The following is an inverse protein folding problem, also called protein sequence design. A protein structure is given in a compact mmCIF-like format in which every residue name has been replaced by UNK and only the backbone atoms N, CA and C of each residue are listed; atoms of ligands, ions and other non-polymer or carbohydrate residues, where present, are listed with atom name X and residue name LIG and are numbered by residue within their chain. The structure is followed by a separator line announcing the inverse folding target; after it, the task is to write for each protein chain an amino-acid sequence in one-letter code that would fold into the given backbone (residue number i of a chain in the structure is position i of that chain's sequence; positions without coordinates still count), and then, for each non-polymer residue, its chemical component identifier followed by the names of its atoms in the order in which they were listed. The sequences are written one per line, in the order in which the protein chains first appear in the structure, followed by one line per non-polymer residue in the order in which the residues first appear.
data_IF_298564787012
#
_entry.id   IF_298564787012
#
_cell.length_a   1.000
_cell.length_b   1.000
_cell.length_c   1.000
_cell.angle_alpha   90.00
_cell.angle_beta   90.00
_cell.angle_gamma   90.00
#
_symmetry.space_group_name_H-M   'P 1'
#
loop_
_entity.id
_entity.type
_entity.pdbx_description
1 polymer ?
#
# COMPACT_ATOMS: atom_id res chain seq x y z
N UNK A 1 40.92 -29.37 -43.97
CA UNK A 1 42.10 -29.49 -44.74
C UNK A 1 41.75 -28.24 -45.75
N UNK A 2 42.79 -27.45 -45.61
CA UNK A 2 42.37 -25.84 -45.81
C UNK A 2 42.45 -25.06 -47.37
N UNK A 3 42.92 -24.34 -47.81
CA UNK A 3 43.25 -22.57 -47.12
C UNK A 3 42.20 -21.32 -47.35
N UNK A 4 42.58 -20.59 -47.86
CA UNK A 4 43.43 -19.29 -47.53
C UNK A 4 42.70 -17.89 -47.40
N UNK A 5 42.97 -17.07 -46.94
CA UNK A 5 44.49 -16.19 -45.97
C UNK A 5 45.20 -15.12 -47.03
N UNK A 6 44.44 -13.88 -46.68
CA UNK A 6 45.38 -12.92 -46.28
C UNK A 6 44.41 -11.75 -45.86
N UNK A 7 45.00 -11.18 -44.68
CA UNK A 7 45.90 -10.59 -43.65
C UNK A 7 46.72 -9.81 -45.16
N UNK A 8 46.48 -7.93 -44.26
CA UNK A 8 47.03 -7.24 -44.15
C UNK A 8 47.40 -6.18 -42.48
N UNK A 9 48.25 -6.88 -41.28
CA UNK A 9 48.07 -6.13 -39.98
C UNK A 9 49.60 -4.89 -40.70
N UNK A 10 49.35 -3.66 -39.84
CA UNK A 10 50.00 -3.00 -39.22
C UNK A 10 49.76 -1.68 -38.02
N UNK A 11 49.56 -2.33 -37.13
CA UNK A 11 50.10 -1.35 -35.84
C UNK A 11 50.26 -0.01 -35.59
N UNK A 12 50.05 1.14 -34.78
CA UNK A 12 50.75 1.36 -33.33
C UNK A 12 50.71 2.70 -33.22
N UNK A 13 51.05 3.08 -32.30
CA UNK A 13 51.19 4.61 -31.35
C UNK A 13 50.29 5.42 -30.69
N UNK A 14 49.86 4.81 -29.28
CA UNK A 14 49.86 5.87 -28.54
C UNK A 14 50.00 7.49 -28.46
N UNK A 15 49.00 8.48 -27.84
CA UNK A 15 49.46 9.64 -27.83
C UNK A 15 48.33 10.53 -26.42
N UNK A 16 48.52 10.79 -25.72
CA UNK A 16 47.53 11.87 -25.03
C UNK A 16 47.64 12.60 -25.63
N UNK A 17 46.97 13.75 -25.11
CA UNK A 17 47.20 15.02 -24.54
C UNK A 17 45.90 16.07 -23.41
N UNK A 18 46.28 16.79 -22.68
CA UNK A 18 45.58 17.77 -21.99
C UNK A 18 46.79 18.74 -21.67
N UNK A 19 46.93 19.42 -20.91
CA UNK A 19 45.51 21.01 -20.75
C UNK A 19 45.59 21.70 -21.10
N UNK A 20 44.95 22.97 -21.02
CA UNK A 20 44.76 23.86 -21.03
C UNK A 20 43.07 24.62 -20.98
N UNK A 21 43.10 25.75 -19.95
CA UNK A 21 42.89 26.32 -18.75
C UNK A 21 42.14 27.74 -18.15
N UNK A 22 42.16 28.19 -17.19
CA UNK A 22 41.16 29.23 -16.28
C UNK A 22 40.15 28.85 -16.35
N UNK A 23 38.96 29.50 -15.14
CA UNK A 23 39.09 30.33 -13.95
C UNK A 23 38.19 29.86 -13.21
N UNK A 24 38.39 30.16 -11.68
CA UNK A 24 38.29 30.96 -10.64
C UNK A 24 36.18 30.70 -9.87
N UNK A 25 36.64 30.36 -8.38
CA UNK A 25 35.18 30.68 -7.68
C UNK A 25 35.06 29.60 -6.87
N UNK A 26 35.83 30.17 -5.39
CA UNK A 26 35.95 29.42 -4.06
C UNK A 26 35.41 29.92 -3.07
N UNK A 27 35.36 29.30 -1.92
CA UNK A 27 34.95 29.87 -0.74
C UNK A 27 35.30 28.32 0.69
N UNK A 28 35.96 28.55 1.61
CA UNK A 28 36.64 27.78 1.93
C UNK A 28 35.87 26.82 3.54
N UNK A 29 36.49 26.43 3.88
CA UNK A 29 36.08 25.46 5.47
C UNK A 29 37.79 25.54 6.26
N UNK A 30 37.11 26.67 7.56
CA UNK A 30 38.25 26.63 8.61
C UNK A 30 37.93 25.41 9.51
N UNK A 31 39.29 24.53 9.84
CA UNK A 31 39.28 24.21 10.44
C UNK A 31 40.61 24.33 11.62
N UNK A 32 40.23 24.08 13.00
CA UNK A 32 40.82 24.66 14.10
C UNK A 32 41.50 23.72 15.33
N UNK A 33 42.46 23.64 15.58
CA UNK A 33 42.72 22.47 16.51
C UNK A 33 43.52 22.88 18.01
N UNK A 34 43.55 21.56 18.84
CA UNK A 34 44.67 21.57 19.81
C UNK A 34 45.08 22.27 20.86
N UNK A 35 44.84 21.76 21.91
CA UNK A 35 45.78 22.20 23.46
C UNK A 35 44.94 23.13 24.65
N UNK A 36 45.64 22.49 25.80
CA UNK A 36 46.67 21.86 26.15
C UNK A 36 45.93 21.22 27.86
N UNK A 37 46.32 20.15 28.44
CA UNK A 37 47.07 20.42 29.78
C UNK A 37 46.47 20.72 31.18
N UNK A 38 46.57 19.66 32.14
CA UNK A 38 46.74 19.70 33.59
C UNK A 38 46.08 20.57 34.43
N UNK A 39 45.12 20.00 35.42
CA UNK A 39 45.81 19.20 36.66
C UNK A 39 45.03 18.84 37.48
N UNK A 40 45.63 17.82 38.86
CA UNK A 40 44.88 16.96 39.62
C UNK A 40 44.52 17.34 40.83
N UNK A 41 43.60 16.52 41.07
CA UNK A 41 43.36 16.30 42.84
C UNK A 41 42.05 16.43 43.77
N UNK A 42 41.29 15.72 44.17
CA UNK A 42 40.87 15.78 45.13
C UNK A 42 39.57 16.54 45.78
N UNK A 43 38.29 15.23 46.20
CA UNK A 43 37.23 15.42 46.74
C UNK A 43 36.75 16.90 47.32
N UNK A 44 35.42 16.44 47.25
CA UNK A 44 34.88 16.55 48.32
C UNK A 44 33.09 16.25 47.87
N UNK A 45 32.27 15.23 48.95
CA UNK A 45 30.85 15.07 48.61
C UNK A 45 29.81 16.25 49.33
N UNK A 46 29.19 17.28 48.68
CA UNK A 46 28.30 17.82 49.09
C UNK A 46 26.67 17.90 48.49
N UNK A 47 25.65 17.82 48.96
CA UNK A 47 24.12 17.96 48.61
C UNK A 47 23.47 19.07 48.11
N UNK A 48 22.78 18.39 46.96
CA UNK A 48 22.14 18.97 46.30
C UNK A 48 20.45 18.86 46.18
N UNK A 49 19.76 18.12 46.94
CA UNK A 49 18.63 17.46 47.00
C UNK A 49 17.44 18.50 46.74
N UNK A 50 17.81 19.88 47.17
CA UNK A 50 16.84 20.82 47.26
C UNK A 50 16.38 21.50 45.98
N UNK A 51 17.34 21.45 44.55
CA UNK A 51 16.70 22.25 43.13
C UNK A 51 15.78 21.03 42.50
N UNK A 52 15.01 20.16 43.02
CA UNK A 52 13.87 19.24 42.02
C UNK A 52 12.57 19.44 42.70
N UNK A 53 12.47 19.17 43.46
CA UNK A 53 11.23 19.79 44.40
C UNK A 53 10.38 20.80 43.90
N UNK A 54 11.00 21.93 43.87
CA UNK A 54 10.14 23.52 43.05
C UNK A 54 9.88 23.23 41.85
N UNK A 55 10.64 22.68 40.91
CA UNK A 55 10.21 22.25 39.71
C UNK A 55 9.07 21.51 39.79
N UNK A 56 9.02 20.44 40.14
CA UNK A 56 7.72 19.12 40.39
C UNK A 56 6.38 20.26 41.19
N UNK A 57 6.48 20.95 41.46
CA UNK A 57 5.40 22.20 42.13
C UNK A 57 4.97 22.66 41.00
N UNK A 58 5.67 23.61 40.31
CA UNK A 58 5.33 24.87 39.11
C UNK A 58 4.82 23.93 38.07
N UNK A 59 5.58 22.51 37.92
CA UNK A 59 4.93 21.65 36.82
C UNK A 59 3.00 21.36 37.34
N UNK A 60 3.13 20.94 38.45
CA UNK A 60 1.65 20.62 38.98
C UNK A 60 0.88 21.84 39.06
N UNK A 61 1.24 23.03 39.05
CA UNK A 61 0.59 24.28 39.36
C UNK A 61 -0.01 24.65 37.79
N UNK A 62 0.93 24.64 37.43
CA UNK A 62 0.67 24.77 35.20
C UNK A 62 -0.31 23.49 34.98
N UNK A 63 -0.16 22.35 35.22
CA UNK A 63 -1.03 21.20 35.20
C UNK A 63 -2.66 21.63 35.39
N UNK A 64 -2.43 21.87 36.88
CA UNK A 64 -4.18 22.72 37.47
C UNK A 64 -4.72 24.10 36.65
N UNK A 65 -3.77 25.42 36.20
CA UNK A 65 -4.08 26.01 35.25
C UNK A 65 -4.70 26.05 34.30
N UNK A 66 -4.41 24.78 33.60
CA UNK A 66 -5.02 24.57 32.60
C UNK A 66 -6.28 23.54 32.36
N UNK A 67 -6.84 23.04 33.86
CA UNK A 67 -8.32 22.60 34.23
C UNK A 67 -9.48 23.50 34.17
N UNK A 68 -8.78 24.82 33.94
CA UNK A 68 -10.18 25.83 34.70
C UNK A 68 -11.51 25.36 32.88
N UNK A 69 -12.46 24.63 33.60
CA UNK A 69 -13.62 25.13 32.71
C UNK A 69 -13.73 25.28 30.90
N UNK A 70 -13.68 24.24 30.51
CA UNK A 70 -14.23 23.86 29.32
C UNK A 70 -15.29 22.47 30.09
N UNK A 71 -16.71 23.52 29.93
CA UNK A 71 -17.57 22.78 29.85
C UNK A 71 -18.16 21.84 28.91
N UNK A 72 -17.20 21.10 28.47
CA UNK A 72 -18.47 19.95 27.96
C UNK A 72 -19.00 19.41 28.70
N UNK A 73 -20.93 19.27 28.04
CA UNK A 73 -21.62 18.64 28.74
C UNK A 73 -21.26 17.04 29.69
N UNK A 74 -20.87 17.05 30.97
CA UNK A 74 -20.62 15.93 31.53
C UNK A 74 -21.59 15.05 31.14
N UNK A 75 -21.04 13.72 30.30
CA UNK A 75 -22.07 12.49 29.46
C UNK A 75 -22.66 11.75 30.57
N UNK A 76 -23.87 12.28 30.96
CA UNK A 76 -25.07 11.75 31.91
C UNK A 76 -25.39 10.76 30.98
N UNK A 77 -25.54 10.91 29.87
CA UNK A 77 -26.86 9.84 28.95
C UNK A 77 -25.70 8.28 28.82
N UNK A 78 -24.44 8.03 29.02
CA UNK A 78 -24.25 6.82 29.21
C UNK A 78 -24.07 6.57 30.79
N UNK A 79 -24.61 7.48 31.79
CA UNK A 79 -25.00 6.86 33.11
C UNK A 79 -26.08 6.78 33.03
N UNK A 80 -27.27 7.37 32.17
CA UNK A 80 -28.18 7.09 32.35
C UNK A 80 -29.03 5.99 31.31
N UNK A 81 -28.43 5.79 30.62
CA UNK A 81 -28.15 4.25 29.57
C UNK A 81 -28.36 2.77 30.68
N UNK A 82 -29.69 2.25 30.17
CA UNK A 82 -29.94 0.98 30.63
C UNK A 82 -28.35 0.27 30.79
N UNK A 83 -28.14 -0.28 31.26
CA UNK A 83 -26.62 -1.56 31.40
C UNK A 83 -26.76 -2.59 30.67
N UNK A 84 -27.74 -3.50 29.63
CA UNK A 84 -27.88 -3.95 28.62
C UNK A 84 -27.46 -3.37 27.57
N UNK A 85 -27.90 -2.51 27.15
CA UNK A 85 -27.85 -1.67 25.76
C UNK A 85 -26.33 -1.08 26.14
N UNK A 86 -25.92 -0.99 27.05
CA UNK A 86 -24.06 -0.57 27.53
C UNK A 86 -23.64 -1.49 26.77
N UNK A 87 -23.47 -3.10 27.31
CA UNK A 87 -23.04 -3.78 27.40
C UNK A 87 -22.79 -4.40 25.93
N UNK A 88 -24.46 -3.98 25.30
CA UNK A 88 -24.43 -4.24 23.94
C UNK A 88 -23.31 -3.40 22.95
N UNK A 89 -23.70 -2.14 23.38
CA UNK A 89 -22.39 -1.43 22.38
C UNK A 89 -21.44 -1.43 22.75
N UNK A 90 -20.82 -2.04 23.80
CA UNK A 90 -19.65 -2.21 24.37
C UNK A 90 -19.29 -3.87 23.36
N UNK A 91 -20.16 -4.61 23.11
CA UNK A 91 -20.07 -6.21 22.27
C UNK A 91 -19.24 -5.60 20.87
N UNK A 92 -19.57 -4.25 20.27
CA UNK A 92 -19.33 -4.06 18.79
C UNK A 92 -17.75 -3.81 18.88
N UNK A 93 -17.29 -2.95 19.72
CA UNK A 93 -16.16 -2.45 19.92
C UNK A 93 -14.95 -3.16 20.30
N UNK A 94 -13.41 -2.87 19.76
CA UNK A 94 -12.31 -3.34 19.72
C UNK A 94 -11.86 -3.58 21.33
N UNK A 95 -11.30 -4.50 21.77
CA UNK A 95 -11.09 -4.93 23.13
C UNK A 95 -9.92 -3.45 23.66
N UNK A 96 -9.41 -3.13 22.69
CA UNK A 96 -8.39 -1.58 23.23
C UNK A 96 -9.31 -0.77 24.05
N UNK A 97 -10.32 -0.87 23.04
CA UNK A 97 -11.01 0.73 23.54
C UNK A 97 -12.18 0.15 24.62
N UNK A 98 -12.95 -1.23 24.82
CA UNK A 98 -12.86 -1.37 26.26
C UNK A 98 -12.09 -1.14 27.47
N UNK A 99 -10.82 -1.95 26.70
CA UNK A 99 -9.74 -1.34 28.25
C UNK A 99 -9.41 0.35 28.26
N UNK A 100 -9.56 1.17 27.21
CA UNK A 100 -9.46 2.11 27.64
C UNK A 100 -10.74 2.91 28.50
N UNK A 101 -12.17 2.37 27.52
CA UNK A 101 -13.49 2.44 29.18
C UNK A 101 -13.22 2.37 29.95
N UNK A 102 -12.96 1.43 30.41
CA UNK A 102 -12.44 0.92 31.87
C UNK A 102 -11.13 1.82 32.74
N UNK A 103 -10.65 3.13 32.06
CA UNK A 103 -10.02 3.96 32.56
C UNK A 103 -10.87 5.14 32.57
N UNK A 104 -11.54 5.70 32.16
CA UNK A 104 -12.24 6.82 31.85
C UNK A 104 -13.58 7.18 32.98
N UNK A 105 -13.81 5.82 33.52
CA UNK A 105 -15.10 5.86 34.26
C UNK A 105 -15.07 4.92 35.22
N UNK A 106 -15.32 4.75 36.71
CA UNK A 106 -14.98 4.04 37.29
C UNK A 106 -16.53 2.90 37.60
N UNK A 107 -17.39 3.98 37.13
CA UNK A 107 -18.64 2.85 37.02
C UNK A 107 -18.59 2.00 35.45
N UNK A 108 -17.95 2.26 34.72
CA UNK A 108 -17.75 1.35 33.35
C UNK A 108 -16.70 0.62 33.78
N UNK A 109 -15.56 0.74 34.82
CA UNK A 109 -14.63 -0.05 35.22
C UNK A 109 -14.88 -1.45 35.97
N UNK A 110 -15.95 -0.85 36.44
CA UNK A 110 -16.66 -1.51 37.74
C UNK A 110 -17.54 -2.86 36.85
N UNK A 111 -18.41 -2.47 35.98
CA UNK A 111 -18.86 -3.37 34.93
C UNK A 111 -18.11 -4.11 34.43
N UNK A 112 -17.29 -3.37 33.34
CA UNK A 112 -16.26 -4.19 32.58
C UNK A 112 -15.13 -5.08 33.17
N UNK A 113 -15.21 -4.96 34.93
CA UNK A 113 -14.18 -6.29 35.03
C UNK A 113 -15.20 -7.05 36.14
N UNK A 114 -16.14 -7.58 36.01
CA UNK A 114 -16.96 -8.62 36.43
C UNK A 114 -16.93 -9.58 35.41
N UNK A 115 -17.11 -10.85 36.30
CA UNK A 115 -17.21 -12.35 35.72
C UNK A 115 -18.29 -12.07 34.30
N UNK A 116 -19.10 -11.40 34.61
CA UNK A 116 -20.70 -11.17 33.96
C UNK A 116 -19.96 -10.63 32.07
N UNK A 117 -19.18 -9.86 32.42
CA UNK A 117 -18.64 -9.46 31.21
C UNK A 117 -17.86 -10.01 30.10
N UNK A 118 -17.25 -11.14 30.84
CA UNK A 118 -16.58 -12.18 30.11
C UNK A 118 -16.95 -12.12 28.54
N UNK A 119 -18.47 -12.50 27.88
CA UNK A 119 -19.03 -12.48 26.85
C UNK A 119 -18.96 -11.77 26.29
N UNK A 120 -18.87 -10.23 26.43
CA UNK A 120 -18.77 -8.72 26.02
C UNK A 120 -17.36 -8.68 25.38
N UNK A 121 -16.16 -9.32 26.44
CA UNK A 121 -14.92 -9.03 26.03
C UNK A 121 -14.64 -10.17 24.63
N UNK A 122 -14.92 -11.72 25.46
CA UNK A 122 -14.96 -12.43 24.17
C UNK A 122 -15.47 -12.32 22.62
N UNK A 123 -16.41 -11.54 22.89
CA UNK A 123 -16.94 -11.05 21.51
C UNK A 123 -16.28 -9.47 20.58
N UNK A 124 -15.78 -8.57 21.73
CA UNK A 124 -14.83 -7.52 21.41
C UNK A 124 -13.27 -8.56 20.86
N UNK A 125 -12.99 -9.68 21.37
CA UNK A 125 -11.63 -10.18 20.86
C UNK A 125 -12.34 -10.34 19.32
N UNK A 126 -13.34 -10.93 18.64
CA UNK A 126 -13.53 -10.87 17.67
C UNK A 126 -13.49 -10.68 16.72
N UNK A 127 -13.68 -9.15 16.99
CA UNK A 127 -14.05 -7.84 16.09
C UNK A 127 -12.30 -7.77 15.90
N UNK A 128 -11.34 -8.23 16.14
CA UNK A 128 -10.04 -8.03 16.11
C UNK A 128 -9.48 -9.35 15.54
N UNK A 129 -9.40 -9.46 14.26
CA UNK A 129 -9.44 -10.60 13.34
C UNK A 129 -7.32 -11.38 13.13
N UNK A 130 -7.49 -12.34 13.93
CA UNK A 130 -5.87 -13.06 14.51
C UNK A 130 -5.40 -12.62 15.30
N UNK A 131 -6.52 -12.32 16.86
CA UNK A 131 -5.84 -12.18 18.02
C UNK A 131 -5.34 -13.72 18.82
N UNK A 132 -4.31 -14.17 19.15
CA UNK A 132 -4.50 -15.25 19.56
C UNK A 132 -5.46 -15.45 21.13
N UNK A 133 -5.52 -16.82 21.24
CA UNK A 133 -6.45 -16.96 22.26
C UNK A 133 -6.14 -16.79 23.50
N UNK A 134 -7.52 -15.91 24.31
CA UNK A 134 -7.32 -16.08 26.08
C UNK A 134 -6.77 -17.05 26.87
N UNK A 135 -5.07 -16.87 27.08
CA UNK A 135 -4.78 -17.98 28.05
C UNK A 135 -5.91 -18.13 28.93
N UNK A 136 -5.73 -19.45 30.11
CA UNK A 136 -6.82 -19.90 31.01
C UNK A 136 -6.96 -19.14 31.82
N UNK A 137 -5.45 -18.95 32.23
CA UNK A 137 -4.81 -17.87 33.63
C UNK A 137 -4.90 -16.73 33.41
N UNK A 138 -5.15 -15.78 32.32
CA UNK A 138 -5.67 -14.38 32.20
C UNK A 138 -7.08 -13.42 32.71
N UNK A 139 -7.27 -12.96 32.93
CA UNK A 139 -9.03 -11.80 32.69
C UNK A 139 -8.70 -11.67 31.43
N UNK A 140 -9.63 -11.13 30.57
CA UNK A 140 -9.67 -10.44 29.33
C UNK A 140 -9.43 -9.09 29.20
N UNK A 141 -9.44 -8.34 30.56
CA UNK A 141 -9.10 -6.85 30.76
C UNK A 141 -7.79 -7.13 30.94
N UNK A 142 -6.83 -7.93 31.62
CA UNK A 142 -5.81 -8.14 31.39
C UNK A 142 -5.20 -8.56 30.52
N UNK A 143 -5.50 -9.31 29.47
CA UNK A 143 -5.28 -9.58 28.07
C UNK A 143 -5.35 -8.40 26.96
N UNK A 144 -5.81 -7.40 26.94
CA UNK A 144 -5.91 -6.39 26.41
C UNK A 144 -5.28 -5.20 26.99
N UNK A 145 -4.86 -5.18 28.34
CA UNK A 145 -3.64 -4.49 28.67
C UNK A 145 -2.78 -4.93 27.78
N UNK A 146 -2.25 -6.65 27.99
CA UNK A 146 -0.56 -6.57 27.80
C UNK A 146 -0.79 -6.59 26.13
N UNK A 147 -1.74 -6.68 25.61
CA UNK A 147 -1.54 -6.47 23.74
C UNK A 147 -1.56 -4.90 23.39
N UNK A 148 -2.43 -4.22 24.03
CA UNK A 148 -2.49 -2.99 23.67
C UNK A 148 -2.28 -1.88 24.21
N UNK A 149 -2.02 -2.00 25.63
CA UNK A 149 -1.33 -0.80 26.29
C UNK A 149 -0.01 -0.18 25.65
N UNK A 150 0.03 0.55 25.71
CA UNK A 150 1.71 1.15 25.18
C UNK A 150 2.51 1.48 26.24
N UNK A 151 2.39 1.23 28.09
CA UNK A 151 2.94 2.27 28.73
C UNK A 151 3.38 0.62 29.57
N UNK A 152 4.54 0.59 30.18
CA UNK A 152 5.47 -0.05 31.07
C UNK A 152 4.29 -0.58 32.27
N UNK A 153 3.93 -1.65 32.32
CA UNK A 153 3.05 -2.04 33.84
C UNK A 153 3.95 -1.85 35.41
N UNK A 154 5.26 -1.79 35.28
CA UNK A 154 5.82 -1.49 36.61
C UNK A 154 6.07 -0.23 36.78
N UNK A 155 6.41 0.67 35.85
CA UNK A 155 7.06 1.66 36.11
C UNK A 155 5.88 3.41 35.60
N UNK A 156 4.95 2.80 34.41
CA UNK A 156 4.10 3.53 33.94
C UNK A 156 4.37 4.45 33.05
N UNK A 157 5.97 4.65 32.37
CA UNK A 157 6.26 4.94 31.20
C UNK A 157 6.47 4.81 30.20
N UNK A 158 5.97 5.05 28.75
CA UNK A 158 5.60 4.34 27.55
C UNK A 158 6.87 3.56 27.45
N UNK A 159 6.28 2.10 26.74
CA UNK A 159 7.25 1.07 26.25
C UNK A 159 7.25 0.99 25.00
N UNK A 160 8.03 2.50 24.26
CA UNK A 160 7.76 2.15 22.75
C UNK A 160 8.14 1.15 21.80
N UNK A 161 9.00 0.18 22.53
CA UNK A 161 9.69 -1.00 22.10
C UNK A 161 8.62 -2.18 22.45
N UNK A 162 8.26 -3.13 21.46
CA UNK A 162 7.77 -3.83 21.96
C UNK A 162 8.64 -5.20 22.74
N UNK A 163 8.63 -4.75 23.99
CA UNK A 163 9.35 -5.78 24.94
C UNK A 163 7.95 -6.69 25.48
N UNK A 164 7.46 -7.05 24.63
CA UNK A 164 5.93 -7.71 24.74
C UNK A 164 6.91 -9.07 25.01
N UNK A 165 7.04 -9.42 26.69
CA UNK A 165 7.83 -11.08 27.43
C UNK A 165 6.34 -11.80 27.26
N UNK A 166 5.55 -12.60 26.10
CA UNK A 166 4.77 -13.03 26.15
C UNK A 166 4.57 -14.52 27.49
N UNK A 167 6.07 -14.96 27.88
CA UNK A 167 6.19 -15.83 29.07
C UNK A 167 5.77 -15.26 30.50
N UNK A 168 6.10 -13.99 30.87
CA UNK A 168 6.16 -13.22 31.55
C UNK A 168 4.58 -12.89 32.05
N UNK A 169 4.08 -12.86 30.93
CA UNK A 169 2.24 -11.89 30.93
C UNK A 169 2.56 -10.44 31.13
N UNK A 170 4.08 -9.91 31.41
CA UNK A 170 3.77 -8.38 31.32
C UNK A 170 4.22 -7.69 30.36
N UNK A 171 3.95 -6.76 29.79
CA UNK A 171 4.41 -5.49 29.15
C UNK A 171 5.25 -4.31 30.17
N UNK A 172 6.68 -4.80 29.85
CA UNK A 172 7.21 -3.80 30.32
C UNK A 172 8.53 -3.05 29.78
N UNK A 173 9.03 -1.48 30.17
CA UNK A 173 9.91 -1.28 29.25
C UNK A 173 11.30 -1.93 29.37
N UNK A 174 12.07 -1.79 27.99
CA UNK A 174 13.62 -2.80 28.45
C UNK A 174 14.47 -2.08 29.63
N UNK A 175 14.52 -1.02 29.93
CA UNK A 175 15.02 -0.69 31.58
C UNK A 175 13.95 -1.59 32.42
N UNK A 176 12.95 -1.71 33.22
CA UNK A 176 11.93 -2.67 33.93
C UNK A 176 12.67 -3.89 33.51
N UNK A 177 12.65 -4.72 32.04
CA UNK A 177 12.89 -5.95 32.36
C UNK A 177 14.27 -6.23 32.28
N UNK A 178 15.79 -5.46 32.05
CA UNK A 178 16.79 -5.80 32.64
C UNK A 178 16.79 -5.93 34.27
N UNK A 179 16.38 -4.65 34.68
CA UNK A 179 16.39 -4.26 35.92
C UNK A 179 15.63 -5.50 36.80
N UNK A 180 14.67 -6.12 36.62
CA UNK A 180 13.50 -6.93 37.00
C UNK A 180 13.49 -8.41 36.73
N UNK A 181 14.28 -9.01 35.28
CA UNK A 181 13.82 -10.18 34.48
C UNK A 181 15.36 -10.63 34.36
N UNK A 182 16.01 -11.20 35.30
CA UNK A 182 17.21 -12.36 35.50
C UNK A 182 16.95 -13.55 34.45
N UNK A 183 16.32 -13.27 33.00
CA UNK A 183 16.07 -14.71 32.24
C UNK A 183 16.88 -15.49 32.39
N UNK A 184 16.65 -16.85 33.16
CA UNK A 184 17.67 -17.96 33.57
C UNK A 184 17.39 -18.23 31.58
N UNK A 185 18.76 -19.02 31.27
CA UNK A 185 18.55 -20.30 29.94
C UNK A 185 17.67 -20.31 29.48
N UNK A 186 16.55 -21.62 30.08
CA UNK A 186 15.61 -21.85 29.78
C UNK A 186 14.39 -20.75 29.78
N UNK A 187 13.84 -19.62 30.04
CA UNK A 187 13.15 -18.71 29.77
C UNK A 187 13.36 -18.16 28.37
N UNK A 188 14.70 -18.10 28.09
CA UNK A 188 15.31 -17.73 26.50
C UNK A 188 14.61 -18.17 25.62
N UNK A 189 15.22 -19.78 25.92
CA UNK A 189 14.43 -20.73 25.11
C UNK A 189 13.10 -20.87 24.67
N UNK A 190 12.31 -20.74 25.82
CA UNK A 190 11.17 -20.76 25.83
C UNK A 190 10.42 -19.31 25.23
N UNK A 191 10.80 -18.16 25.07
CA UNK A 191 10.94 -17.17 23.98
C UNK A 191 11.55 -17.40 22.76
N UNK A 192 12.47 -17.70 22.66
CA UNK A 192 12.44 -18.32 21.06
C UNK A 192 11.56 -19.61 20.42
N UNK A 193 11.09 -20.13 21.19
CA UNK A 193 9.65 -21.29 20.70
C UNK A 193 8.99 -20.14 20.90
N UNK A 194 8.66 -19.28 21.08
CA UNK A 194 7.03 -18.10 21.25
C UNK A 194 7.28 -17.28 19.78
N UNK A 195 8.71 -17.06 19.86
CA UNK A 195 8.81 -16.23 18.34
C UNK A 195 8.81 -17.26 17.44
N UNK A 196 9.14 -18.71 17.50
CA UNK A 196 9.65 -19.09 16.31
C UNK A 196 8.08 -19.94 15.96
N UNK A 197 7.01 -19.84 16.80
CA UNK A 197 5.73 -20.13 16.84
C UNK A 197 4.54 -18.94 16.07
N UNK A 198 4.80 -17.45 16.42
CA UNK A 198 4.85 -16.19 15.42
C UNK A 198 5.13 -16.11 15.00
N UNK A 199 6.81 -16.34 14.14
CA UNK A 199 7.38 -16.57 12.87
C UNK A 199 6.62 -17.21 11.90
N UNK A 200 6.47 -18.64 12.97
CA UNK A 200 5.68 -19.78 11.47
C UNK A 200 4.51 -19.81 11.53
N UNK A 201 3.32 -19.03 11.49
CA UNK A 201 2.37 -18.64 10.76
C UNK A 201 2.71 -17.47 10.15
N UNK A 202 3.69 -16.03 10.31
CA UNK A 202 4.03 -15.09 9.59
C UNK A 202 4.58 -15.89 8.42
N UNK A 203 5.79 -17.22 8.25
CA UNK A 203 6.20 -17.50 7.45
C UNK A 203 4.96 -18.62 6.64
N UNK A 204 4.33 -18.99 7.35
CA UNK A 204 2.88 -19.86 6.72
C UNK A 204 2.46 -18.99 5.93
N UNK A 205 2.03 -17.45 6.61
CA UNK A 205 1.02 -16.54 5.70
C UNK A 205 2.02 -16.17 4.51
N UNK A 206 3.22 -15.71 4.43
CA UNK A 206 3.54 -15.33 3.44
C UNK A 206 4.13 -16.68 2.45
N UNK A 207 4.21 -17.55 2.60
CA UNK A 207 4.53 -18.96 2.23
C UNK A 207 2.97 -18.62 1.14
N UNK A 208 1.96 -18.58 1.70
CA UNK A 208 0.70 -18.60 1.15
C UNK A 208 0.66 -17.58 -0.16
N UNK A 209 0.69 -16.33 0.27
CA UNK A 209 1.02 -14.71 -0.50
C UNK A 209 2.05 -15.16 -1.33
N UNK A 210 2.66 -16.02 -1.77
CA UNK A 210 4.00 -16.10 -2.31
C UNK A 210 3.37 -17.08 -3.74
N UNK A 211 2.86 -18.06 -3.11
CA UNK A 211 1.96 -19.45 -3.83
C UNK A 211 0.70 -18.46 -4.73
N UNK A 212 0.20 -17.73 -4.19
CA UNK A 212 -0.96 -16.43 -4.51
C UNK A 212 0.04 -16.08 -5.82
N UNK A 213 0.78 -15.36 -5.27
CA UNK A 213 1.43 -14.47 -6.56
C UNK A 213 1.74 -15.45 -7.73
N UNK A 214 2.70 -16.55 -7.31
CA UNK A 214 3.18 -17.40 -8.23
C UNK A 214 1.79 -17.79 -9.57
N UNK A 215 0.50 -18.17 -9.14
CA UNK A 215 -0.79 -18.44 -9.60
C UNK A 215 -0.99 -17.47 -10.33
N UNK A 216 -0.84 -16.54 -9.79
CA UNK A 216 -1.43 -15.29 -10.70
C UNK A 216 -0.69 -14.96 -12.04
N UNK A 217 0.52 -15.12 -11.59
CA UNK A 217 2.08 -15.34 -12.73
C UNK A 217 1.41 -15.86 -13.76
N UNK A 218 1.19 -17.29 -13.14
CA UNK A 218 0.92 -18.45 -14.40
C UNK A 218 -0.35 -18.13 -14.87
N UNK A 219 -1.12 -17.51 -14.77
CA UNK A 219 -2.70 -16.83 -15.32
C UNK A 219 -2.32 -15.97 -15.59
N UNK A 220 -1.31 -15.57 -16.46
CA UNK A 220 -0.55 -14.04 -16.83
C UNK A 220 -1.08 -12.87 -16.15
N UNK A 221 -1.44 -12.89 -14.95
CA UNK A 221 -1.09 -11.21 -14.98
C UNK A 221 0.04 -10.62 -14.15
N UNK A 222 0.50 -9.92 -14.25
CA UNK A 222 1.64 -9.26 -13.52
C UNK A 222 1.12 -7.99 -11.94
N UNK A 223 2.38 -7.58 -11.52
CA UNK A 223 2.22 -7.26 -10.27
C UNK A 223 2.01 -6.07 -10.03
N UNK A 224 1.68 -5.34 -11.59
CA UNK A 224 0.53 -3.87 -11.14
C UNK A 224 -1.02 -4.89 -11.19
N UNK A 225 -1.11 -5.64 -12.18
CA UNK A 225 -2.66 -5.99 -11.92
C UNK A 225 -3.00 -6.47 -10.74
N UNK A 226 -1.98 -6.65 -9.54
CA UNK A 226 -2.66 -7.00 -8.54
C UNK A 226 -2.39 -6.15 -7.26
N UNK A 227 -1.38 -4.51 -7.58
CA UNK A 227 -1.12 -3.43 -6.57
C UNK A 227 -2.36 -3.39 -5.99
N UNK A 228 -3.48 -3.47 -6.62
CA UNK A 228 -4.70 -2.70 -5.74
C UNK A 228 -5.68 -3.66 -5.37
N UNK A 229 -5.30 -4.89 -4.80
CA UNK A 229 -5.57 -6.13 -4.45
C UNK A 229 -5.22 -6.53 -3.22
N UNK A 230 -5.81 -6.36 -1.74
CA UNK A 230 -5.45 -6.77 -0.48
C UNK A 230 -5.49 -8.04 -0.26
N UNK A 231 -4.45 -9.43 -1.06
CA UNK A 231 -4.42 -10.45 -1.27
C UNK A 231 -4.18 -10.58 0.05
N UNK A 232 -3.62 -9.93 1.46
CA UNK A 232 -3.65 -10.79 2.40
C UNK A 232 -5.54 -10.67 3.48
N UNK A 233 -6.08 -10.17 2.65
CA UNK A 233 -7.49 -10.48 3.12
C UNK A 233 -8.32 -11.79 2.69
N UNK A 234 -8.12 -11.98 1.68
CA UNK A 234 -8.40 -13.30 0.73
C UNK A 234 -7.68 -14.68 1.18
N UNK A 235 -6.24 -14.60 1.43
CA UNK A 235 -5.35 -15.77 1.54
C UNK A 235 -5.99 -15.99 3.04
N UNK A 236 -7.01 -15.83 4.08
CA UNK A 236 -7.38 -16.60 5.06
C UNK A 236 -8.52 -17.58 5.03
N UNK A 237 -7.67 -19.49 4.99
CA UNK A 237 -8.56 -20.24 5.29
C UNK A 237 -9.45 -20.41 4.24
N UNK A 238 -9.57 -19.74 2.93
CA UNK A 238 -10.41 -20.26 2.33
C UNK A 238 -9.60 -21.05 1.15
N UNK A 239 -10.59 -22.20 0.35
CA UNK A 239 -9.36 -22.69 -0.92
C UNK A 239 -9.09 -21.74 -1.78
N UNK A 240 -8.21 -21.94 -2.56
CA UNK A 240 -7.78 -21.27 -3.92
C UNK A 240 -8.83 -20.85 -4.72
N UNK A 241 -9.77 -22.16 -4.80
CA UNK A 241 -11.22 -22.44 -6.10
C UNK A 241 -12.26 -22.02 -5.55
N UNK A 242 -12.25 -21.02 -4.74
CA UNK A 242 -13.05 -20.36 -3.81
C UNK A 242 -12.80 -18.42 -4.17
N UNK A 243 -11.49 -18.37 -3.80
CA UNK A 243 -11.02 -17.35 -4.14
C UNK A 243 -10.81 -16.80 -5.21
N UNK A 244 -10.48 -17.80 -6.44
CA UNK A 244 -9.74 -17.63 -8.12
C UNK A 244 -10.85 -16.67 -8.36
N UNK A 245 -12.46 -16.94 -8.57
CA UNK A 245 -13.38 -16.16 -9.67
C UNK A 245 -13.22 -15.04 -9.18
N UNK A 246 -13.43 -14.48 -7.93
CA UNK A 246 -13.70 -13.18 -7.29
C UNK A 246 -12.52 -12.21 -7.46
N UNK A 247 -11.17 -12.82 -7.37
CA UNK A 247 -10.03 -11.92 -7.64
C UNK A 247 -9.84 -12.50 -9.16
N UNK A 248 -9.50 -12.82 -9.94
CA UNK A 248 -9.75 -13.17 -11.47
C UNK A 248 -10.70 -12.67 -12.11
N UNK A 249 -11.88 -11.74 -11.30
CA UNK A 249 -12.60 -10.71 -12.17
C UNK A 249 -11.78 -9.76 -11.91
N UNK A 250 -11.72 -9.03 -11.09
CA UNK A 250 -10.82 -7.63 -10.35
C UNK A 250 -9.27 -7.53 -11.25
N UNK A 251 -8.24 -8.93 -11.14
CA UNK A 251 -7.28 -8.39 -11.42
C UNK A 251 -7.21 -8.48 -13.40
N UNK A 252 -8.22 -9.25 -13.81
CA UNK A 252 -8.45 -9.09 -15.67
C UNK A 252 -9.10 -7.51 -15.72
N UNK A 253 -10.16 -6.95 -14.73
CA UNK A 253 -10.26 -5.82 -14.76
C UNK A 253 -9.30 -4.71 -14.96
N UNK A 254 -8.51 -4.31 -14.08
CA UNK A 254 -7.27 -3.91 -13.70
C UNK A 254 -6.30 -4.59 -14.72
N UNK A 255 -6.03 -4.94 -15.41
CA UNK A 255 -5.52 -5.40 -16.80
C UNK A 255 -5.93 -5.25 -18.11
N UNK A 256 -7.19 -5.35 -18.18
CA UNK A 256 -8.10 -4.21 -19.09
C UNK A 256 -7.76 -2.91 -19.24
N UNK A 257 -8.06 -2.21 -17.98
CA UNK A 257 -8.00 -1.10 -17.64
C UNK A 257 -6.67 -0.74 -18.09
N UNK A 258 -5.25 -0.98 -17.57
CA UNK A 258 -4.02 -1.19 -17.93
C UNK A 258 -3.38 -1.01 -19.92
N UNK A 259 -3.98 -1.94 -20.20
CA UNK A 259 -4.17 -2.43 -21.35
C UNK A 259 -5.01 -1.28 -22.48
N UNK A 260 -6.05 -0.58 -22.13
CA UNK A 260 -6.41 0.81 -22.47
C UNK A 260 -5.63 1.93 -22.44
N UNK A 261 -5.52 1.78 -21.43
CA UNK A 261 -4.77 3.39 -21.22
C UNK A 261 -3.76 3.20 -21.96
N UNK A 262 -2.82 1.83 -22.02
CA UNK A 262 -1.85 2.36 -22.87
C UNK A 262 -1.65 1.99 -23.96
N UNK A 263 -2.90 1.30 -24.48
CA UNK A 263 -2.90 1.03 -25.76
C UNK A 263 -3.81 2.18 -27.02
N UNK A 264 -5.06 2.51 -26.22
CA UNK A 264 -6.21 3.46 -26.82
C UNK A 264 -6.19 4.66 -27.33
N UNK A 265 -4.74 5.12 -26.99
CA UNK A 265 -4.19 6.48 -27.36
C UNK A 265 -3.11 6.25 -28.71
N UNK A 266 -2.46 5.35 -28.77
CA UNK A 266 -1.91 5.05 -29.87
C UNK A 266 -2.58 4.59 -31.26
N UNK A 267 -3.52 3.67 -30.71
CA UNK A 267 -4.39 2.98 -31.71
C UNK A 267 -5.65 3.62 -32.59
N UNK A 268 -5.88 4.64 -31.78
CA UNK A 268 -6.84 6.28 -32.18
C UNK A 268 -5.82 6.79 -32.80
N UNK A 269 -4.81 7.03 -32.51
CA UNK A 269 -3.64 8.18 -33.44
C UNK A 269 -3.48 7.51 -34.93
N UNK A 270 -3.15 6.31 -35.19
CA UNK A 270 -2.83 5.43 -36.37
C UNK A 270 -4.12 5.75 -36.78
N UNK A 271 -5.79 5.09 -36.56
CA UNK A 271 -6.51 5.12 -37.43
C UNK A 271 -6.97 6.39 -37.63
N UNK A 272 -6.57 7.54 -37.13
CA UNK A 272 -6.85 8.88 -37.33
C UNK A 272 -5.84 9.25 -38.62
N UNK A 273 -4.73 8.63 -38.54
CA UNK A 273 -3.89 8.98 -39.51
C UNK A 273 -4.04 8.22 -40.95
N UNK A 274 -4.65 7.60 -40.87
CA UNK A 274 -5.24 5.92 -41.67
C UNK A 274 -6.47 7.34 -42.36
N UNK A 275 -7.59 7.21 -42.05
CA UNK A 275 -8.38 8.38 -41.75
C UNK A 275 -8.07 9.67 -42.77
N UNK A 276 -6.95 10.36 -42.25
CA UNK A 276 -6.42 11.60 -43.01
C UNK A 276 -5.66 11.14 -44.83
N UNK A 277 -4.99 10.10 -44.65
CA UNK A 277 -4.18 9.53 -45.57
C UNK A 277 -5.65 9.16 -46.74
N UNK A 278 -6.32 8.48 -46.33
CA UNK A 278 -7.73 8.10 -47.02
C UNK A 278 -8.46 9.24 -47.85
N UNK A 279 -8.67 10.16 -46.82
CA UNK A 279 -9.41 11.45 -47.36
C UNK A 279 -8.19 12.47 -48.30
N UNK A 280 -6.96 12.49 -47.87
CA UNK A 280 -6.33 13.59 -48.97
C UNK A 280 -6.19 12.19 -49.82
N UNK A 281 -6.21 10.95 -50.41
CA UNK A 281 -5.99 10.45 -51.31
C UNK A 281 -7.33 10.69 -52.15
N UNK A 282 -8.22 11.15 -52.05
CA UNK A 282 -9.14 11.39 -52.92
C UNK A 282 -9.16 12.37 -54.15
N UNK A 283 -9.59 12.59 -55.52
CA UNK A 283 -9.04 12.88 -55.92
C UNK A 283 -9.73 14.25 -56.34
N UNK A 284 -11.26 14.55 -56.33
CA UNK A 284 -11.84 15.34 -56.23
C UNK A 284 -12.31 15.63 -54.69
N UNK A 285 -13.14 17.21 -55.01
CA UNK A 285 -13.67 17.78 -54.28
C UNK A 285 -15.01 17.26 -53.74
N UNK A 286 -16.10 16.68 -54.91
CA UNK A 286 -16.82 15.83 -54.20
C UNK A 286 -17.32 14.92 -53.60
N UNK A 287 -15.77 13.93 -54.00
CA UNK A 287 -15.41 12.80 -53.19
C UNK A 287 -15.35 12.99 -51.65
N UNK A 288 -14.28 14.17 -51.45
CA UNK A 288 -14.43 14.27 -50.39
C UNK A 288 -15.53 14.68 -49.39
N UNK A 289 -16.04 15.72 -50.41
CA UNK A 289 -17.56 16.43 -49.54
C UNK A 289 -18.41 14.93 -49.07
N UNK A 290 -18.38 14.33 -50.18
CA UNK A 290 -18.84 12.70 -49.59
C UNK A 290 -18.65 11.58 -49.24
N UNK A 291 -17.21 11.85 -48.23
CA UNK A 291 -16.65 10.78 -47.79
C UNK A 291 -17.19 10.80 -46.38
N UNK A 292 -16.90 9.72 -45.85
CA UNK A 292 -17.05 9.21 -44.89
C UNK A 292 -17.12 10.00 -43.89
N UNK A 293 -18.22 10.22 -42.75
CA UNK A 293 -17.87 10.67 -41.71
C UNK A 293 -16.95 9.53 -40.37
N UNK A 294 -16.24 10.85 -39.57
CA UNK A 294 -15.69 9.88 -38.19
C UNK A 294 -16.26 9.04 -37.35
N UNK A 295 -17.20 9.18 -37.41
CA UNK A 295 -18.46 8.17 -36.55
C UNK A 295 -18.45 7.27 -37.13
N UNK A 296 -19.09 7.38 -38.48
CA UNK A 296 -18.98 5.87 -38.96
C UNK A 296 -17.74 5.27 -39.52
N UNK A 297 -16.45 5.74 -40.02
CA UNK A 297 -15.09 4.85 -39.87
C UNK A 297 -14.56 4.38 -38.79
N UNK A 298 -15.37 5.14 -37.06
CA UNK A 298 -14.99 3.98 -36.42
C UNK A 298 -16.21 3.06 -36.05
N UNK A 299 -16.80 2.86 -36.96
CA UNK A 299 -17.84 1.45 -36.35
C UNK A 299 -17.38 0.46 -37.81
N UNK A 300 -16.50 1.22 -38.95
CA UNK A 300 -15.90 -0.04 -39.72
C UNK A 300 -15.37 -1.28 -39.14
N UNK A 301 -15.78 -2.41 -39.58
CA UNK A 301 -15.38 -3.71 -38.83
C UNK A 301 -13.73 -3.68 -38.97
N UNK A 302 -13.04 -3.42 -40.20
CA UNK A 302 -11.42 -3.39 -39.99
C UNK A 302 -10.94 -2.31 -39.12
N UNK A 303 -11.78 -1.27 -38.75
CA UNK A 303 -11.36 0.06 -37.98
C UNK A 303 -11.32 -0.83 -36.69
N UNK A 304 -12.41 -1.10 -36.19
CA UNK A 304 -13.15 -1.19 -35.15
C UNK A 304 -11.62 -2.92 -34.67
N UNK A 305 -11.52 -3.76 -35.61
CA UNK A 305 -10.74 -4.77 -35.24
C UNK A 305 -9.03 -4.23 -34.86
N UNK A 306 -8.69 -3.10 -35.45
CA UNK A 306 -7.62 -2.51 -35.33
C UNK A 306 -7.66 -1.49 -34.38
N UNK A 307 -8.43 -0.84 -33.84
CA UNK A 307 -8.64 -0.56 -33.01
C UNK A 307 -8.71 -1.29 -31.34
N UNK A 308 -9.17 -2.50 -31.51
CA UNK A 308 -9.30 -3.43 -30.10
C UNK A 308 -8.12 -4.09 -30.25
N UNK A 309 -6.89 -4.11 -31.32
CA UNK A 309 -5.63 -4.84 -31.11
C UNK A 309 -4.82 -4.29 -30.10
N UNK A 310 -3.82 -5.37 -29.26
CA UNK A 310 -3.30 -5.23 -27.77
C UNK A 310 -1.90 -5.83 -28.34
N UNK A 311 -1.74 -5.61 -29.75
CA UNK A 311 -0.42 -5.81 -30.12
C UNK A 311 0.79 -4.92 -30.24
N UNK A 312 1.88 -5.22 -29.45
CA UNK A 312 3.16 -4.36 -29.74
C UNK A 312 3.41 -3.48 -30.97
N UNK A 313 4.16 -2.72 -30.58
CA UNK A 313 4.38 -1.82 -32.08
C UNK A 313 4.79 -1.69 -33.05
N UNK A 314 5.11 -2.75 -33.16
CA UNK A 314 6.26 -3.46 -34.46
C UNK A 314 4.99 -4.33 -34.79
N UNK A 315 4.56 -5.37 -34.30
CA UNK A 315 3.94 -6.11 -34.91
C UNK A 315 2.12 -5.04 -35.43
N UNK A 316 1.76 -4.08 -33.99
CA UNK A 316 1.08 -3.32 -34.64
C UNK A 316 0.83 -2.33 -35.96
N UNK A 317 2.14 -1.73 -36.01
CA UNK A 317 1.85 -1.05 -38.01
C UNK A 317 2.20 -1.88 -38.70
N UNK A 318 2.54 -3.15 -38.19
CA UNK A 318 2.23 -4.39 -39.93
C UNK A 318 0.81 -4.71 -40.03
N UNK A 319 0.00 -4.92 -38.47
CA UNK A 319 -1.13 -5.18 -38.48
C UNK A 319 -1.79 -4.02 -39.74
N UNK A 320 -1.31 -2.81 -39.32
CA UNK A 320 -2.34 -1.55 -39.74
C UNK A 320 -2.17 -1.53 -41.39
N UNK A 321 -0.80 -1.91 -41.53
CA UNK A 321 -0.49 -1.95 -43.39
C UNK A 321 -1.45 -2.93 -43.84
N UNK A 322 -1.74 -4.14 -43.11
CA UNK A 322 -2.42 -5.47 -43.71
C UNK A 322 -4.01 -4.83 -43.93
N UNK A 323 -4.02 -3.81 -42.60
CA UNK A 323 -5.78 -3.64 -42.70
C UNK A 323 -6.21 -2.64 -43.97
N UNK A 324 -5.24 -1.81 -43.71
CA UNK A 324 -5.61 -0.66 -44.64
C UNK A 324 -6.08 -1.24 -45.97
N UNK A 325 -5.45 -2.12 -46.92
CA UNK A 325 -6.74 -2.09 -47.91
C UNK A 325 -8.18 -2.99 -47.44
N UNK A 326 -8.59 -3.44 -46.42
CA UNK A 326 -9.92 -3.41 -46.22
C UNK A 326 -10.60 -2.29 -45.56
N UNK A 327 -9.82 -1.30 -44.84
CA UNK A 327 -10.68 -0.28 -44.70
C UNK A 327 -10.90 0.90 -45.90
N UNK A 328 -10.15 0.84 -46.54
CA UNK A 328 -10.55 1.51 -48.01
C UNK A 328 -11.52 1.16 -48.54
N UNK A 329 -11.35 -0.67 -48.89
CA UNK A 329 -12.73 -1.33 -49.62
C UNK A 329 -13.91 -0.89 -48.49
N UNK A 330 -13.81 -1.10 -47.16
CA UNK A 330 -14.84 -1.03 -46.52
C UNK A 330 -15.54 0.31 -46.78
N UNK A 331 -15.14 1.45 -46.99
CA UNK A 331 -15.05 3.03 -46.86
C UNK A 331 -15.26 3.38 -47.77
N UNK A 332 -15.21 2.95 -49.10
CA UNK A 332 -15.86 2.67 -49.95
C UNK A 332 -17.00 2.48 -50.90
N UNK A 333 -16.86 0.70 -49.93
CA UNK A 333 -18.78 0.51 -50.10
C UNK A 333 -19.77 0.93 -49.23
N UNK A 334 -18.95 2.20 -48.29
CA UNK A 334 -19.85 2.76 -47.43
C UNK A 334 -20.57 3.92 -48.28
N UNK A 335 -19.58 4.46 -49.19
CA UNK A 335 -19.66 5.88 -49.75
C UNK A 335 -20.38 5.54 -50.92
N UNK A 336 -20.13 4.13 -51.50
CA UNK A 336 -20.91 3.62 -52.34
C UNK A 336 -22.51 3.12 -52.39
N UNK A 337 -22.57 3.06 -50.91
CA UNK A 337 -24.02 3.00 -50.33
C UNK A 337 -24.64 4.36 -50.47
N UNK A 338 -24.07 5.34 -49.57
CA UNK A 338 -24.86 6.56 -49.20
C UNK A 338 -25.16 7.10 -50.51
N UNK A 339 -24.07 7.24 -51.63
CA UNK A 339 -24.03 8.18 -52.88
C UNK A 339 -25.81 7.47 -53.67
N UNK A 340 -26.05 6.38 -53.52
CA UNK A 340 -26.77 5.37 -53.78
C UNK A 340 -28.22 6.01 -53.41
N UNK A 341 -28.19 6.12 -51.88
CA UNK A 341 -29.33 6.43 -51.07
C UNK A 341 -29.63 7.72 -51.90
N UNK A 342 -28.75 8.71 -51.22
CA UNK A 342 -28.79 10.08 -51.63
C UNK A 342 -29.41 10.45 -53.21
N UNK A 343 -29.27 9.43 -54.35
CA UNK A 343 -29.67 9.74 -55.58
C UNK A 343 -31.32 9.23 -55.39
N UNK A 344 -31.91 8.35 -55.23
CA UNK A 344 -32.87 7.77 -54.65
C UNK A 344 -33.49 8.55 -54.19
N UNK A 345 -33.37 9.31 -53.11
CA UNK A 345 -34.25 10.32 -52.46
C UNK A 345 -34.25 11.69 -53.24
N UNK A 346 -33.34 12.17 -54.24
CA UNK A 346 -33.60 13.10 -55.57
C UNK A 346 -34.64 12.86 -56.27
N UNK A 347 -34.53 11.36 -56.51
CA UNK A 347 -35.42 11.03 -58.16
C UNK A 347 -36.73 10.35 -57.21
N UNK A 348 -36.88 10.70 -55.80
CA UNK A 348 -38.13 10.54 -55.47
C UNK A 348 -38.66 11.64 -55.01
N UNK A 349 -37.75 12.92 -55.22
CA UNK A 349 -38.53 13.84 -54.37
C UNK A 349 -39.13 14.86 -56.23
N UNK A 350 -38.69 14.23 -56.95
CA UNK A 350 -38.97 14.77 -58.46
C UNK A 350 -39.97 14.36 -59.45
N UNK A 351 -40.64 13.01 -58.38
CA UNK A 351 -41.57 12.21 -59.24
C UNK A 351 -42.45 12.58 -58.57
#
# INVERSE_FOLDING_TARGET
MPTSSTDTDLTAVVGSPSPTAAAQGGQERKASSFGTSDTAADLETFTDAAFDVDRMKYERKKRKMCTEKRSVGRSSWLEEMPANIMLEVFSCVEPIDLFKLSYINKNTRAVLITAESKAIWAQARKNVPGLPGLPPDMTEWFYAALLFQQTCQMCGIDAMARSETPFIRMRLCSACTSKHLKLDKTAKEMGLFLTHLLNASAKQQTQKCNEFARRMKELGHDARDLERIDIKQFVREETWDQVLPRIGMIANANRDRRLREQFVARNQSKARAIFVQLYYALPTELEKNSFLPVKDFLTLRSVRSLLASRAPDDEFDTCARSALPHISAESNAFCARMRRDLKADDDAWRS
#
